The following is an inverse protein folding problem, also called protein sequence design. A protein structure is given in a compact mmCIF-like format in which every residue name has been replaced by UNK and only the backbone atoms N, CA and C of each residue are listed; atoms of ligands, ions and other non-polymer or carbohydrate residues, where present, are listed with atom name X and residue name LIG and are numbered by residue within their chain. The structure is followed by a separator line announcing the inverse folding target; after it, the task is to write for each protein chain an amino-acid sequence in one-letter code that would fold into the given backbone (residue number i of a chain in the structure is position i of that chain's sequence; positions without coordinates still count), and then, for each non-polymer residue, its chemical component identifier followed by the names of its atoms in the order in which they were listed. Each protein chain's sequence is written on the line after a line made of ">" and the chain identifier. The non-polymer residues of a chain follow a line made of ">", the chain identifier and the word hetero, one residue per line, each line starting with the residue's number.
data_IF_214354843862
#
_entry.id   IF_214354843862
#
_cell.length_a   1.000
_cell.length_b   1.000
_cell.length_c   1.000
_cell.angle_alpha   90.00
_cell.angle_beta   90.00
_cell.angle_gamma   90.00
#
_symmetry.space_group_name_H-M   'P 1'
#
loop_
_entity.id
_entity.type
_entity.pdbx_description
1 polymer ?
#
# COMPACT_ATOMS: atom_id res chain seq x y z
N UNK A 1 14.62 -9.87 -29.81
CA UNK A 1 13.88 -8.74 -30.33
C UNK A 1 12.25 -8.63 -30.58
N UNK A 2 11.38 -8.44 -29.73
CA UNK A 2 9.47 -9.08 -29.41
C UNK A 2 9.58 -7.29 -30.07
N UNK A 3 8.93 -6.83 -30.91
CA UNK A 3 8.63 -5.37 -30.94
C UNK A 3 7.39 -5.33 -30.02
N UNK A 4 7.22 -4.25 -29.52
CA UNK A 4 6.05 -3.87 -28.49
C UNK A 4 5.42 -2.96 -29.74
N UNK A 5 4.47 -3.68 -30.42
CA UNK A 5 2.98 -3.04 -30.80
C UNK A 5 2.48 -2.32 -29.74
N UNK A 6 2.04 -1.47 -29.92
CA UNK A 6 1.18 -0.71 -28.52
C UNK A 6 -0.25 -1.13 -29.02
N UNK A 7 -0.21 -1.99 -28.42
CA UNK A 7 -1.83 -2.99 -28.35
C UNK A 7 -2.09 -2.91 -26.75
N UNK A 8 -2.89 -2.49 -26.45
CA UNK A 8 -3.44 -2.74 -24.73
C UNK A 8 -3.71 -4.24 -24.85
N UNK A 9 -2.73 -5.12 -23.74
CA UNK A 9 -2.54 -6.68 -24.05
C UNK A 9 -4.30 -6.74 -23.16
N UNK A 10 -4.91 -7.22 -23.60
CA UNK A 10 -6.20 -7.75 -23.39
C UNK A 10 -5.96 -9.63 -23.55
N UNK A 11 -7.19 -10.38 -22.56
CA UNK A 11 -7.50 -11.56 -22.85
C UNK A 11 -8.13 -12.23 -23.73
N UNK A 12 -8.14 -13.23 -23.63
CA UNK A 12 -8.87 -14.53 -25.19
C UNK A 12 -10.46 -13.79 -25.03
N UNK A 13 -11.25 -13.22 -25.73
CA UNK A 13 -12.77 -13.03 -26.06
C UNK A 13 -13.42 -14.10 -25.51
N UNK A 14 -14.07 -13.15 -24.45
CA UNK A 14 -14.77 -14.00 -23.41
C UNK A 14 -16.17 -13.79 -23.59
N UNK A 15 -16.94 -14.14 -22.25
CA UNK A 15 -18.04 -13.24 -22.18
C UNK A 15 -18.73 -11.86 -22.26
N UNK A 16 -17.42 -10.73 -22.27
CA UNK A 16 -17.72 -9.69 -22.30
C UNK A 16 -16.05 -8.93 -21.36
N UNK A 17 -16.16 -7.55 -21.47
CA UNK A 17 -14.84 -6.96 -20.91
C UNK A 17 -14.88 -5.84 -19.97
N UNK A 18 -14.23 -6.14 -19.27
CA UNK A 18 -13.82 -5.06 -18.08
C UNK A 18 -12.63 -4.45 -18.26
N UNK A 19 -12.59 -3.18 -17.48
CA UNK A 19 -11.62 -2.04 -17.64
C UNK A 19 -11.18 -1.95 -16.22
N UNK A 20 -10.33 -2.65 -15.78
CA UNK A 20 -9.75 -2.12 -14.20
C UNK A 20 -8.54 -0.72 -14.60
N UNK A 21 -8.95 -0.07 -13.52
CA UNK A 21 -8.08 1.48 -13.76
C UNK A 21 -7.83 1.90 -12.56
N UNK A 22 -6.25 1.66 -12.70
CA UNK A 22 -5.61 2.22 -11.53
C UNK A 22 -5.13 3.70 -11.40
N UNK A 23 -5.68 4.79 -10.39
CA UNK A 23 -5.34 6.01 -10.26
C UNK A 23 -4.64 6.57 -10.25
N UNK A 24 -3.81 7.43 -10.69
CA UNK A 24 -1.97 8.53 -10.12
C UNK A 24 -2.38 8.82 -8.74
N UNK A 25 -1.73 8.44 -7.83
CA UNK A 25 -0.92 9.25 -6.85
C UNK A 25 0.32 10.27 -6.35
N UNK A 26 0.30 10.90 -6.08
CA UNK A 26 1.32 11.74 -5.79
C UNK A 26 2.78 11.52 -5.76
N UNK A 27 2.83 10.10 -5.88
CA UNK A 27 4.27 9.56 -4.96
C UNK A 27 5.14 9.16 -6.89
N UNK A 28 5.95 9.97 -7.36
CA UNK A 28 6.64 9.84 -8.47
C UNK A 28 7.53 8.64 -8.11
N UNK A 29 8.04 8.06 -6.98
CA UNK A 29 8.91 7.08 -6.73
C UNK A 29 8.52 5.71 -6.65
N UNK A 30 7.16 5.66 -6.69
CA UNK A 30 7.04 3.67 -6.81
C UNK A 30 5.95 3.33 -7.53
N UNK A 31 6.61 3.20 -9.24
CA UNK A 31 5.55 2.42 -10.32
C UNK A 31 5.40 0.91 -10.06
N UNK A 32 5.37 0.74 -8.66
CA UNK A 32 5.07 -0.62 -8.68
C UNK A 32 3.89 -1.23 -9.38
N UNK A 33 3.58 -2.10 -10.00
CA UNK A 33 2.85 -2.69 -10.53
C UNK A 33 1.72 -2.82 -10.06
N UNK A 34 0.65 -2.85 -10.49
CA UNK A 34 -0.63 -2.40 -9.86
C UNK A 34 -1.37 -3.85 -9.30
N UNK A 35 -0.67 -4.21 -8.58
CA UNK A 35 -0.71 -5.78 -7.93
C UNK A 35 -2.41 -5.84 -7.23
N UNK A 36 -3.34 -4.59 -6.83
CA UNK A 36 -4.42 -5.17 -6.94
C UNK A 36 -5.27 -5.84 -7.45
N UNK A 37 -4.92 -5.48 -9.33
CA UNK A 37 -5.43 -6.06 -10.21
C UNK A 37 -4.84 -6.86 -10.39
N UNK A 38 -3.29 -7.26 -10.57
CA UNK A 38 -2.58 -8.66 -11.05
C UNK A 38 -3.52 -9.46 -9.66
N UNK A 39 -3.66 -9.16 -8.93
CA UNK A 39 -3.76 -10.69 -8.28
C UNK A 39 -5.78 -10.50 -8.56
N UNK A 40 -6.37 -9.51 -8.73
CA UNK A 40 -7.83 -9.62 -8.97
C UNK A 40 -8.10 -10.46 -10.42
N UNK A 41 -7.28 -10.18 -11.34
CA UNK A 41 -7.55 -10.67 -12.83
C UNK A 41 -7.71 -11.78 -13.41
N UNK A 42 -6.60 -12.73 -12.37
CA UNK A 42 -7.19 -13.76 -12.77
C UNK A 42 -8.70 -14.87 -12.74
N UNK A 43 -8.86 -14.35 -11.42
CA UNK A 43 -10.18 -14.76 -10.99
C UNK A 43 -11.69 -14.10 -12.08
N UNK A 44 -11.20 -12.72 -12.89
CA UNK A 44 -11.95 -12.34 -13.71
C UNK A 44 -12.13 -13.11 -14.97
N UNK A 45 -10.79 -13.15 -15.45
CA UNK A 45 -10.24 -14.07 -16.46
C UNK A 45 -11.47 -15.28 -16.85
N UNK A 46 -11.10 -16.45 -15.00
CA UNK A 46 -11.37 -17.66 -14.82
C UNK A 46 -13.12 -17.60 -14.66
N UNK A 47 -13.54 -16.37 -14.38
CA UNK A 47 -14.53 -16.47 -14.59
C UNK A 47 -15.84 -16.09 -16.17
N UNK A 48 -14.39 -16.35 -17.28
CA UNK A 48 -15.07 -16.12 -18.15
C UNK A 48 -14.77 -14.67 -18.97
N UNK A 49 -14.53 -13.58 -18.49
CA UNK A 49 -14.29 -12.07 -19.01
C UNK A 49 -13.07 -11.85 -19.85
N UNK A 50 -12.97 -10.80 -20.49
CA UNK A 50 -11.76 -10.35 -20.61
C UNK A 50 -11.70 -9.10 -19.87
N UNK A 51 -10.62 -9.32 -19.51
CA UNK A 51 -9.70 -7.78 -18.49
C UNK A 51 -8.79 -7.09 -19.03
N UNK A 52 -8.79 -5.93 -18.74
CA UNK A 52 -7.87 -4.58 -19.93
C UNK A 52 -7.20 -3.84 -18.22
N UNK A 53 -6.22 -3.79 -18.29
CA UNK A 53 -5.86 -2.78 -16.74
C UNK A 53 -5.26 -1.63 -17.34
N UNK A 54 -5.24 -0.59 -17.14
CA UNK A 54 -4.85 1.19 -17.10
C UNK A 54 -4.65 1.42 -16.18
N UNK A 55 -3.31 1.69 -16.01
CA UNK A 55 -2.77 2.00 -14.94
C UNK A 55 -1.89 3.87 -15.13
N UNK A 56 -2.71 4.84 -14.79
CA UNK A 56 -2.71 5.83 -15.20
C UNK A 56 -1.29 6.83 -14.68
N UNK A 57 -0.63 5.84 -13.96
CA UNK A 57 0.68 6.49 -13.51
C UNK A 57 1.29 5.70 -14.56
N UNK A 58 1.63 5.08 -15.36
CA UNK A 58 2.61 4.83 -16.54
C UNK A 58 2.06 5.00 -17.74
N UNK A 59 0.50 5.52 -17.87
CA UNK A 59 0.06 5.66 -19.34
C UNK A 59 -0.15 7.33 -19.42
N UNK A 60 0.28 7.69 -20.06
CA UNK A 60 0.04 9.34 -19.71
C UNK A 60 -0.81 9.84 -20.71
N UNK A 61 -1.52 8.91 -21.73
CA UNK A 61 -2.57 9.18 -22.27
C UNK A 61 -3.74 8.38 -21.76
N UNK A 62 -3.68 8.08 -20.48
CA UNK A 62 -4.60 7.27 -19.38
C UNK A 62 -6.44 7.28 -20.38
N UNK A 63 -6.79 8.92 -20.33
CA UNK A 63 -8.06 9.12 -20.66
C UNK A 63 -8.38 8.66 -22.10
N UNK A 64 -7.29 8.85 -22.85
CA UNK A 64 -7.56 8.55 -24.34
C UNK A 64 -8.12 6.84 -24.29
N UNK A 65 -7.13 6.16 -24.09
CA UNK A 65 -7.34 4.74 -23.03
C UNK A 65 -8.35 4.45 -22.79
N UNK A 66 -8.56 4.74 -21.76
CA UNK A 66 -10.04 4.88 -21.17
C UNK A 66 -11.16 4.51 -21.78
N UNK A 67 -11.38 5.90 -22.50
CA UNK A 67 -12.44 6.32 -23.89
C UNK A 67 -12.46 4.80 -24.67
N UNK A 68 -11.63 4.67 -25.38
CA UNK A 68 -11.15 3.65 -26.42
C UNK A 68 -11.68 1.91 -25.73
N UNK A 69 -11.15 2.15 -24.65
CA UNK A 69 -11.55 0.34 -23.91
C UNK A 69 -13.06 0.32 -23.74
N UNK A 70 -13.54 1.65 -22.94
CA UNK A 70 -14.81 1.45 -22.22
C UNK A 70 -15.88 1.33 -23.73
N UNK A 71 -15.28 1.57 -24.73
CA UNK A 71 -16.64 1.68 -25.85
C UNK A 71 -17.06 -0.25 -26.32
N UNK A 72 -16.26 -0.92 -25.75
CA UNK A 72 -16.61 -2.82 -25.64
C UNK A 72 -16.61 -3.21 -24.65
N UNK A 73 -16.79 -2.61 -23.06
CA UNK A 73 -16.60 -2.87 -22.19
C UNK A 73 -18.12 -2.34 -21.69
N UNK A 74 -18.66 -3.51 -20.24
CA UNK A 74 -19.64 -3.45 -19.80
C UNK A 74 -19.35 -2.65 -18.42
N UNK A 75 -18.23 -2.81 -17.75
CA UNK A 75 -17.65 -2.50 -16.37
C UNK A 75 -16.52 -1.86 -16.27
N UNK A 76 -16.45 -0.94 -15.78
CA UNK A 76 -15.32 -0.37 -14.80
C UNK A 76 -14.87 -0.40 -13.06
N UNK A 77 -13.53 -1.38 -13.03
CA UNK A 77 -13.60 -1.39 -11.56
C UNK A 77 -11.96 -0.35 -11.43
N UNK A 78 -12.45 0.69 -10.13
CA UNK A 78 -11.41 1.33 -9.69
C UNK A 78 -11.21 1.06 -8.39
N UNK A 79 -9.80 0.90 -8.33
CA UNK A 79 -9.33 1.46 -6.99
C UNK A 79 -8.98 2.48 -6.17
N UNK A 80 -9.06 2.64 -5.03
CA UNK A 80 -8.71 4.32 -4.51
C UNK A 80 -8.16 4.22 -2.96
N UNK A 81 -7.21 4.88 -2.82
CA UNK A 81 -6.63 5.29 -1.53
C UNK A 81 -7.11 6.76 -0.87
N UNK A 82 -7.39 7.05 0.64
CA UNK A 82 -7.71 8.02 0.67
C UNK A 82 -6.34 9.08 0.26
N UNK A 83 -6.61 10.53 -0.59
CA UNK A 83 -5.79 11.10 -0.97
C UNK A 83 -5.69 11.77 -2.42
N UNK A 84 -4.86 12.35 -3.04
CA UNK A 84 -4.85 12.72 -4.46
C UNK A 84 -5.34 11.81 -5.87
N UNK A 85 -4.95 10.02 -5.47
CA UNK A 85 -5.92 9.06 -5.98
C UNK A 85 -6.81 9.20 -6.25
N UNK A 86 -7.93 9.93 -5.64
CA UNK A 86 -9.21 10.44 -5.99
C UNK A 86 -9.47 11.20 -6.86
N UNK A 87 -9.06 12.22 -6.76
CA UNK A 87 -9.30 13.16 -8.34
C UNK A 87 -8.87 12.39 -9.49
N UNK A 88 -8.04 11.24 -9.73
CA UNK A 88 -8.40 10.89 -10.84
C UNK A 88 -8.93 10.00 -11.21
N UNK A 89 -9.36 8.77 -9.73
CA UNK A 89 -10.21 8.01 -9.90
C UNK A 89 -11.80 8.74 -10.32
N UNK A 90 -12.11 9.54 -9.43
CA UNK A 90 -13.37 10.37 -9.55
C UNK A 90 -13.30 10.94 -11.36
N UNK A 91 -12.26 11.48 -11.80
CA UNK A 91 -12.18 11.58 -13.34
C UNK A 91 -12.76 10.78 -14.12
N UNK A 92 -12.03 9.44 -13.80
CA UNK A 92 -12.32 7.90 -14.63
C UNK A 92 -13.71 7.97 -14.26
N UNK A 93 -14.21 7.95 -13.26
CA UNK A 93 -15.83 7.77 -13.05
C UNK A 93 -16.81 8.60 -13.88
N UNK A 94 -16.23 9.74 -14.07
CA UNK A 94 -17.01 10.87 -15.14
C UNK A 94 -17.18 10.54 -16.61
N UNK A 95 -15.37 10.08 -16.86
CA UNK A 95 -15.26 9.56 -18.32
C UNK A 95 -16.23 8.30 -18.41
N UNK A 96 -16.59 7.60 -17.70
CA UNK A 96 -17.37 6.52 -18.12
C UNK A 96 -18.80 7.05 -17.82
N UNK A 97 -19.42 7.71 -16.85
CA UNK A 97 -20.49 8.31 -17.25
C UNK A 97 -20.84 9.42 -18.56
N UNK A 98 -19.86 10.16 -19.05
CA UNK A 98 -20.45 10.55 -20.02
C UNK A 98 -20.12 9.86 -21.43
N UNK A 99 -19.38 9.12 -21.23
CA UNK A 99 -19.91 7.85 -22.59
C UNK A 99 -20.96 7.21 -22.65
N UNK A 100 -21.73 6.32 -21.69
CA UNK A 100 -22.71 5.38 -21.54
C UNK A 100 -22.90 5.45 -20.20
N UNK A 101 -24.00 5.22 -19.70
CA UNK A 101 -24.79 5.21 -18.33
C UNK A 101 -24.71 3.90 -18.15
N UNK A 102 -25.03 3.14 -19.24
CA UNK A 102 -24.95 1.62 -18.79
C UNK A 102 -23.78 1.04 -18.26
N UNK A 103 -22.84 1.56 -18.41
CA UNK A 103 -21.42 1.19 -17.71
C UNK A 103 -21.06 0.88 -16.43
N UNK A 104 -21.44 -0.12 -16.04
CA UNK A 104 -21.32 -0.55 -14.63
C UNK A 104 -19.64 0.02 -13.82
N UNK A 105 -20.15 1.08 -12.94
CA UNK A 105 -18.89 1.36 -11.83
C UNK A 105 -18.93 0.58 -10.79
N UNK A 106 -17.59 0.04 -10.34
CA UNK A 106 -17.48 -0.42 -9.24
C UNK A 106 -15.96 0.04 -8.47
N UNK A 107 -16.50 0.48 -7.11
CA UNK A 107 -15.07 0.95 -6.34
C UNK A 107 -14.85 -0.14 -5.77
N UNK A 108 -13.71 0.32 -5.28
CA UNK A 108 -12.69 -0.83 -4.18
C UNK A 108 -11.62 0.24 -3.60
N UNK A 109 -10.80 -0.93 -2.72
CA UNK A 109 -9.34 -0.11 -2.11
C UNK A 109 -9.99 0.55 -0.88
N UNK A 110 -8.76 1.13 -0.26
CA UNK A 110 -8.65 1.86 1.35
C UNK A 110 -9.88 2.88 1.01
N UNK A 111 -10.06 3.61 1.05
CA UNK A 111 -10.86 4.83 0.71
C UNK A 111 -12.46 4.39 0.53
N UNK A 112 -12.36 3.30 -0.40
CA UNK A 112 -14.30 2.90 -0.60
C UNK A 112 -14.73 1.72 0.54
N UNK A 113 -13.96 1.19 1.10
CA UNK A 113 -13.82 0.33 1.92
C UNK A 113 -14.37 1.12 3.41
N UNK A 114 -13.53 2.09 3.21
CA UNK A 114 -13.64 2.93 4.57
C UNK A 114 -14.56 3.72 4.79
N UNK A 115 -14.79 4.27 3.13
CA UNK A 115 -16.07 5.83 3.34
C UNK A 115 -16.94 5.10 2.26
N UNK A 116 -17.47 4.16 2.37
CA UNK A 116 -18.50 3.53 0.89
C UNK A 116 -19.44 4.63 0.44
N UNK A 117 -20.52 5.11 1.42
CA UNK A 117 -21.31 6.06 1.72
C UNK A 117 -21.13 7.64 1.04
N UNK A 118 -19.62 8.19 1.30
CA UNK A 118 -19.54 9.07 0.46
C UNK A 118 -19.11 8.83 -1.26
N UNK A 119 -18.65 7.36 -1.16
CA UNK A 119 -18.60 7.29 -2.80
C UNK A 119 -20.48 6.69 -3.09
N UNK A 120 -20.85 6.35 -2.77
CA UNK A 120 -22.10 6.33 -3.44
C UNK A 120 -23.01 7.95 -3.26
N UNK A 121 -22.94 8.86 -2.60
CA UNK A 121 -23.26 10.07 -2.36
C UNK A 121 -23.12 10.77 -3.85
N UNK A 122 -22.00 10.88 -3.58
CA UNK A 122 -21.50 11.86 -5.39
C UNK A 122 -22.01 11.07 -6.50
N UNK A 123 -22.45 9.84 -6.50
CA UNK A 123 -22.50 8.54 -8.07
C UNK A 123 -21.83 8.33 -8.52
N UNK A 124 -20.55 8.43 -8.05
CA UNK A 124 -19.04 7.55 -8.82
C UNK A 124 -19.05 6.14 -9.02
N UNK A 125 -19.92 5.58 -7.94
CA UNK A 125 -20.29 3.82 -8.12
C UNK A 125 -21.36 3.35 -7.97
N UNK A 126 -21.90 2.67 -9.13
CA UNK A 126 -22.75 1.43 -8.85
C UNK A 126 -22.85 0.47 -7.74
N UNK A 127 -21.10 -0.16 -7.36
CA UNK A 127 -21.05 -0.95 -6.41
C UNK A 127 -19.65 -0.55 -6.00
N UNK A 128 -19.78 -0.98 -4.63
CA UNK A 128 -18.27 -1.06 -3.78
C UNK A 128 -18.02 -2.29 -2.76
N UNK A 129 -16.79 -2.43 -3.16
CA UNK A 129 -16.10 -3.78 -2.78
C UNK A 129 -15.32 -2.93 -1.47
N UNK A 130 -15.56 -4.02 -0.12
CA UNK A 130 -15.22 -3.58 1.00
C UNK A 130 -14.10 -4.82 1.21
N UNK A 131 -12.72 -4.78 0.99
CA UNK A 131 -11.52 -5.33 1.49
C UNK A 131 -11.34 -6.18 0.47
N UNK A 132 -11.19 -7.47 0.18
CA UNK A 132 -10.26 -8.43 -0.62
C UNK A 132 -11.51 -8.48 -1.24
N UNK A 133 -11.49 -8.21 -2.76
CA UNK A 133 -12.57 -8.48 -3.47
C UNK A 133 -12.44 -10.02 -4.75
N UNK A 134 -11.66 -10.69 -4.97
CA UNK A 134 -11.02 -11.63 -5.74
C UNK A 134 -12.43 -12.41 -6.19
N UNK A 135 -13.09 -12.91 -5.03
CA UNK A 135 -13.77 -14.13 -4.66
C UNK A 135 -15.62 -13.32 -4.88
N UNK A 136 -15.62 -12.21 -4.75
CA UNK A 136 -16.64 -11.49 -4.90
C UNK A 136 -16.98 -10.67 -6.19
N UNK A 137 -16.15 -9.98 -6.54
CA UNK A 137 -16.10 -9.29 -8.12
C UNK A 137 -16.41 -10.07 -9.11
N UNK A 138 -15.52 -11.44 -9.43
CA UNK A 138 -16.66 -12.04 -10.46
C UNK A 138 -17.83 -12.33 -10.62
N UNK A 139 -18.38 -12.38 -9.71
CA UNK A 139 -19.56 -13.25 -8.76
C UNK A 139 -20.72 -11.97 -9.09
N UNK A 140 -20.50 -11.03 -8.82
CA UNK A 140 -21.53 -9.66 -9.02
C UNK A 140 -21.21 -9.20 -11.00
N UNK A 141 -19.75 -9.61 -11.48
CA UNK A 141 -19.69 -9.13 -12.68
C UNK A 141 -20.61 -9.79 -13.38
N UNK A 142 -20.98 -11.42 -13.11
CA UNK A 142 -21.60 -12.11 -13.99
C UNK A 142 -23.03 -12.02 -13.30
N UNK A 143 -23.52 -11.63 -12.63
CA UNK A 143 -24.86 -10.81 -12.14
C UNK A 143 -25.04 -9.86 -12.74
N UNK A 144 -24.52 -8.98 -12.92
CA UNK A 144 -24.32 -7.77 -14.05
C UNK A 144 -24.48 -7.89 -15.10
N UNK A 145 -23.46 -8.35 -15.81
CA UNK A 145 -23.34 -9.27 -17.01
C UNK A 145 -24.80 -9.72 -17.51
N UNK A 146 -25.51 -11.06 -16.84
CA UNK A 146 -26.63 -11.36 -16.93
C UNK A 146 -27.78 -10.85 -16.71
N UNK A 147 -27.86 -9.92 -16.39
CA UNK A 147 -29.05 -9.20 -15.75
C UNK A 147 -29.54 -9.56 -14.42
N UNK A 148 -28.90 -10.64 -13.28
CA UNK A 148 -29.54 -11.32 -12.42
C UNK A 148 -29.49 -10.52 -11.27
N UNK A 149 -29.87 -10.91 -10.21
CA UNK A 149 -30.01 -10.53 -8.74
C UNK A 149 -28.38 -10.71 -8.29
N UNK A 150 -28.46 -9.08 -7.28
CA UNK A 150 -27.06 -9.73 -6.86
C UNK A 150 -27.10 -10.97 -5.12
N UNK A 151 -26.68 -11.65 -5.39
CA UNK A 151 -26.83 -12.75 -4.12
C UNK A 151 -26.41 -11.93 -2.79
N UNK A 152 -28.13 -12.58 -2.48
CA UNK A 152 -27.92 -11.59 -0.64
C UNK A 152 -27.22 -11.86 0.48
N UNK A 153 -26.47 -12.97 0.10
CA UNK A 153 -25.64 -13.19 1.14
C UNK A 153 -23.90 -13.13 0.77
N UNK A 154 -23.86 -12.16 -0.94
CA UNK A 154 -22.47 -11.75 -0.44
C UNK A 154 -21.99 -10.77 0.25
N UNK A 155 -20.90 -10.93 1.00
CA UNK A 155 -20.14 -10.21 2.01
C UNK A 155 -18.94 -9.18 1.31
N UNK A 156 -19.10 -8.22 1.98
CA UNK A 156 -18.39 -7.04 1.57
C UNK A 156 -18.57 -6.93 0.32
N UNK A 157 -20.21 -6.54 -0.20
CA UNK A 157 -20.41 -5.67 -1.45
C UNK A 157 -21.60 -5.25 -1.04
N UNK A 158 -21.59 -3.53 -1.65
CA UNK A 158 -22.49 -2.93 -1.41
C UNK A 158 -22.79 -1.96 -2.98
N UNK A 159 -24.06 -2.18 -2.97
CA UNK A 159 -24.53 -1.44 -4.09
C UNK A 159 -26.15 -0.69 -4.68
N UNK A 160 -26.02 0.26 -5.05
CA UNK A 160 -27.36 1.47 -5.09
C UNK A 160 -28.21 1.18 -6.28
N UNK A 161 -29.56 0.62 -5.61
CA UNK A 161 -30.74 0.56 -5.97
C UNK A 161 -31.50 1.27 -5.70
N UNK A 162 -32.27 2.00 -6.64
CA UNK A 162 -33.79 2.94 -6.30
C UNK A 162 -33.59 4.00 -5.30
N UNK A 163 -32.14 4.73 -5.18
CA UNK A 163 -31.44 5.53 -4.45
C UNK A 163 -31.39 5.23 -2.82
N UNK A 164 -31.27 3.56 -2.89
CA UNK A 164 -31.25 2.88 -1.39
C UNK A 164 -29.57 2.22 -1.96
N UNK A 165 -28.83 2.57 -0.64
CA UNK A 165 -27.72 1.69 -0.68
C UNK A 165 -27.93 0.60 0.09
N UNK A 166 -27.51 -1.34 -0.51
CA UNK A 166 -28.14 -2.28 -0.22
C UNK A 166 -26.61 -3.11 0.08
N UNK A 167 -26.90 -4.16 0.22
CA UNK A 167 -25.94 -5.50 0.34
C UNK A 167 -25.24 -5.60 1.48
N UNK A 168 -24.22 -5.74 2.17
CA UNK A 168 -23.56 -6.54 3.29
C UNK A 168 -22.62 -5.45 3.55
N UNK A 169 -22.24 -4.67 4.83
CA UNK A 169 -21.01 -4.06 5.09
C UNK A 169 -19.89 -5.41 6.01
N UNK A 170 -20.47 -6.52 6.37
CA UNK A 170 -19.48 -7.89 6.51
C UNK A 170 -18.44 -7.94 5.48
N UNK A 171 -16.67 -7.73 5.95
CA UNK A 171 -15.97 -7.65 4.67
C UNK A 171 -15.38 -9.40 4.83
N UNK A 172 -15.20 -10.22 4.10
CA UNK A 172 -14.33 -11.39 3.84
C UNK A 172 -13.56 -11.05 4.47
N UNK A 173 -12.86 -12.54 4.99
CA UNK A 173 -11.30 -12.35 5.69
C UNK A 173 -10.22 -12.73 4.43
N UNK A 174 -9.15 -11.58 4.49
CA UNK A 174 -8.14 -12.05 3.49
C UNK A 174 -7.48 -13.23 3.08
N UNK A 175 -8.14 -13.95 1.97
CA UNK A 175 -7.45 -15.03 1.76
C UNK A 175 -6.33 -14.50 0.53
N UNK A 176 -5.21 -15.60 0.92
CA UNK A 176 -4.08 -15.65 0.34
C UNK A 176 -3.44 -16.81 -0.26
N UNK A 177 -4.03 -18.44 -0.30
CA UNK A 177 -3.51 -19.13 -0.73
C UNK A 177 -4.32 -19.99 -1.48
N UNK A 178 -4.22 -19.06 -2.57
CA UNK A 178 -5.17 -19.67 -3.95
C UNK A 178 -4.01 -19.28 -4.89
N UNK A 179 -4.26 -21.00 -5.66
CA UNK A 179 -2.88 -21.20 -6.79
C UNK A 179 -2.66 -20.26 -7.78
N UNK A 180 -3.78 -19.70 -7.89
CA UNK A 180 -3.76 -18.04 -9.33
C UNK A 180 -2.84 -17.58 -9.53
N UNK A 181 -1.60 -17.18 -10.11
CA UNK A 181 -0.57 -16.62 -10.48
C UNK A 181 -0.84 -15.26 -10.58
N UNK A 182 -0.37 -14.04 -10.50
CA UNK A 182 -0.30 -12.71 -10.70
C UNK A 182 -0.90 -12.63 -12.88
N UNK A 183 -1.79 -11.71 -12.80
CA UNK A 183 -1.90 -11.44 -14.56
C UNK A 183 -0.83 -10.66 -14.88
N UNK A 184 0.42 -11.01 -14.63
CA UNK A 184 1.80 -10.18 -14.93
C UNK A 184 1.28 -10.12 -17.16
N UNK A 185 1.10 -11.10 -17.75
CA UNK A 185 0.22 -10.90 -19.04
C UNK A 185 -0.47 -9.72 -19.42
N UNK A 186 -1.49 -9.16 -18.56
CA UNK A 186 -2.14 -7.77 -18.83
C UNK A 186 -1.16 -6.70 -18.77
N UNK A 187 -0.05 -6.66 -18.65
CA UNK A 187 0.75 -5.15 -18.03
C UNK A 187 2.04 -5.30 -19.27
N UNK A 188 2.67 -4.20 -18.94
CA UNK A 188 3.72 -3.79 -20.20
C UNK A 188 5.08 -3.86 -18.23
N UNK A 189 5.50 -5.22 -18.52
CA UNK A 189 6.65 -5.32 -17.04
C UNK A 189 7.09 -3.98 -17.16
N UNK A 190 7.75 -3.89 -18.69
CA UNK A 190 9.02 -2.67 -18.50
C UNK A 190 8.83 -1.32 -18.28
N UNK A 191 7.35 -0.69 -18.35
CA UNK A 191 6.56 0.66 -17.86
C UNK A 191 7.05 0.55 -16.10
N UNK A 192 7.39 -0.15 -15.34
CA UNK A 192 7.15 -0.98 -14.22
C UNK A 192 8.75 -1.03 -13.73
N UNK A 193 10.09 -0.94 -14.64
CA UNK A 193 11.17 -1.18 -14.13
C UNK A 193 11.85 0.04 -13.84
N UNK A 194 12.18 -0.12 -12.41
CA UNK A 194 12.73 1.05 -11.82
C UNK A 194 14.05 1.22 -12.60
N UNK A 195 15.31 1.79 -12.17
CA UNK A 195 16.71 1.97 -12.65
C UNK A 195 17.54 1.15 -11.67
N UNK A 196 16.77 0.13 -10.38
CA UNK A 196 18.00 -0.84 -9.88
C UNK A 196 17.15 -2.23 -9.89
N UNK A 197 16.26 -1.67 -11.04
CA UNK A 197 15.61 -2.92 -11.29
C UNK A 197 15.02 -3.98 -10.10
N UNK A 198 14.17 -3.34 -9.52
CA UNK A 198 13.76 -3.54 -7.92
C UNK A 198 12.07 -3.75 -8.38
N UNK A 199 11.57 -5.10 -7.82
CA UNK A 199 10.16 -5.11 -8.07
C UNK A 199 9.63 -5.61 -6.42
N UNK A 200 8.28 -5.06 -5.95
CA UNK A 200 7.53 -5.12 -5.11
C UNK A 200 7.19 -6.88 -4.97
N UNK A 201 6.72 -7.39 -3.68
CA UNK A 201 6.36 -8.72 -3.91
C UNK A 201 5.79 -8.99 -2.24
N UNK A 202 4.42 -9.35 -2.17
CA UNK A 202 3.84 -9.87 -0.79
C UNK A 202 3.50 -11.18 -0.93
N UNK A 203 4.10 -11.94 0.31
CA UNK A 203 3.84 -13.38 0.52
C UNK A 203 2.97 -13.42 1.21
N UNK A 204 2.62 -12.06 2.09
CA UNK A 204 1.40 -12.76 3.35
C UNK A 204 0.31 -11.24 3.27
N UNK A 205 -0.80 -11.22 3.42
CA UNK A 205 -1.87 -10.17 3.38
C UNK A 205 -1.80 -10.05 5.32
N UNK A 206 -2.66 -8.82 5.55
CA UNK A 206 -2.88 -8.94 6.97
C UNK A 206 -1.87 -8.66 7.71
N UNK A 207 -2.23 -8.05 9.07
CA UNK A 207 -1.43 -8.45 10.21
C UNK A 207 -1.56 -8.77 11.51
N UNK A 208 -0.98 -9.34 12.17
CA UNK A 208 -1.59 -9.96 13.37
C UNK A 208 -1.12 -8.87 14.55
N UNK A 209 -0.81 -7.60 14.26
CA UNK A 209 -0.90 -6.74 15.26
C UNK A 209 -2.00 -5.65 15.11
N UNK A 210 -2.53 -5.07 16.03
CA UNK A 210 -3.39 -3.77 16.17
C UNK A 210 -3.12 -2.68 16.33
N UNK A 211 -2.19 -2.34 15.88
CA UNK A 211 -1.58 -0.72 15.87
C UNK A 211 -2.58 0.35 15.82
N UNK A 212 -3.30 1.18 16.60
CA UNK A 212 -4.20 1.94 16.63
C UNK A 212 -4.43 3.28 15.33
N UNK A 213 -3.34 3.03 14.71
CA UNK A 213 -3.21 4.02 13.29
C UNK A 213 -3.01 3.78 12.17
N UNK A 214 -3.40 2.03 12.12
CA UNK A 214 -3.02 1.08 11.31
C UNK A 214 -4.50 0.44 10.78
N UNK A 215 -4.55 0.88 9.55
CA UNK A 215 -5.79 0.05 9.15
C UNK A 215 -5.69 -1.28 8.06
N UNK A 216 -4.48 -1.62 8.30
CA UNK A 216 -3.73 -3.60 8.10
C UNK A 216 -4.54 -4.27 9.45
N UNK A 217 -4.27 -3.98 10.32
CA UNK A 217 -4.41 -4.75 11.60
C UNK A 217 -5.94 -5.38 11.49
N UNK A 218 -6.84 -4.29 10.93
CA UNK A 218 -8.15 -5.23 10.57
C UNK A 218 -9.11 -6.74 10.15
N UNK A 219 -7.43 -7.09 9.44
CA UNK A 219 -7.58 -7.94 8.42
C UNK A 219 -6.75 -9.38 9.35
N UNK A 220 -7.11 -10.67 8.98
CA UNK A 220 -6.81 -11.94 9.52
C UNK A 220 -5.42 -11.73 8.33
N UNK A 221 -4.39 -12.46 9.21
CA UNK A 221 -2.91 -12.82 8.61
C UNK A 221 -3.27 -14.47 7.34
N UNK A 222 -2.99 -14.03 6.15
CA UNK A 222 -3.21 -15.04 5.25
C UNK A 222 -1.76 -15.37 4.37
N UNK A 223 -1.54 -16.21 3.84
CA UNK A 223 -0.39 -16.67 3.35
C UNK A 223 -0.16 -17.14 1.79
N UNK A 224 0.65 -17.27 1.42
CA UNK A 224 0.58 -17.50 -0.31
C UNK A 224 1.33 -19.40 0.02
N UNK A 225 0.84 -20.17 -0.39
CA UNK A 225 1.50 -21.39 -0.19
C UNK A 225 3.12 -21.46 -0.44
N UNK A 226 3.53 -22.52 -0.05
CA UNK A 226 5.18 -22.32 -0.31
C UNK A 226 5.41 -22.67 -1.69
N UNK A 227 5.06 -23.63 -2.45
CA UNK A 227 5.12 -23.72 -3.50
C UNK A 227 4.75 -22.42 -4.78
N UNK A 228 3.83 -21.88 -4.09
CA UNK A 228 3.26 -21.04 -5.41
C UNK A 228 4.83 -19.43 -5.51
N UNK A 229 4.51 -19.05 -3.90
CA UNK A 229 5.69 -18.20 -3.64
C UNK A 229 7.47 -18.41 -4.09
N UNK A 230 7.52 -19.41 -3.68
CA UNK A 230 8.46 -19.76 -4.76
C UNK A 230 9.00 -19.80 -6.43
N UNK A 231 7.86 -20.37 -7.04
CA UNK A 231 7.19 -20.25 -8.55
C UNK A 231 7.46 -19.07 -9.04
N UNK A 232 6.58 -17.66 -7.98
CA UNK A 232 6.40 -16.88 -8.03
C UNK A 232 7.74 -15.52 -8.38
N UNK A 233 8.68 -16.02 -7.15
CA UNK A 233 9.95 -15.61 -7.28
C UNK A 233 10.55 -15.86 -8.30
N UNK A 234 10.74 -17.21 -8.41
CA UNK A 234 11.39 -17.58 -9.12
C UNK A 234 11.18 -16.75 -10.98
N UNK A 235 9.58 -17.08 -11.46
CA UNK A 235 9.27 -15.82 -12.33
C UNK A 235 9.62 -14.86 -12.40
N UNK A 236 9.75 -14.01 -11.08
CA UNK A 236 10.06 -12.59 -11.64
C UNK A 236 11.70 -12.14 -11.20
N UNK A 237 12.35 -13.21 -10.63
CA UNK A 237 13.96 -13.21 -11.35
C UNK A 237 14.57 -13.77 -12.42
N UNK A 238 13.83 -15.39 -12.65
CA UNK A 238 14.74 -15.77 -13.97
C UNK A 238 14.35 -15.40 -15.24
N UNK A 239 12.66 -15.27 -14.99
CA UNK A 239 12.11 -14.93 -16.43
C UNK A 239 11.81 -13.59 -17.05
N UNK A 240 11.12 -12.52 -15.43
CA UNK A 240 11.58 -11.08 -15.82
C UNK A 240 12.82 -10.79 -15.28
N UNK A 241 13.49 -11.10 -15.54
CA UNK A 241 15.09 -10.62 -15.00
C UNK A 241 14.92 -9.26 -13.97
N UNK A 242 13.93 -9.61 -12.41
CA UNK A 242 14.20 -8.59 -11.90
C UNK A 242 15.55 -9.34 -11.05
N UNK A 243 16.14 -8.16 -10.49
CA UNK A 243 17.47 -8.25 -10.12
C UNK A 243 17.61 -8.28 -8.31
N UNK A 244 16.35 -7.70 -7.47
CA UNK A 244 16.18 -7.01 -6.45
C UNK A 244 14.59 -7.46 -5.84
N UNK A 245 14.05 -8.05 -5.05
CA UNK A 245 12.99 -7.95 -3.99
C UNK A 245 12.77 -7.04 -3.41
N UNK A 246 11.55 -6.82 -2.81
CA UNK A 246 10.86 -5.64 -1.64
C UNK A 246 9.66 -6.64 -1.45
N UNK A 247 10.23 -7.36 -0.37
CA UNK A 247 8.48 -7.87 0.55
C UNK A 247 8.21 -6.22 1.37
N UNK A 248 6.91 -6.15 0.64
CA UNK A 248 5.74 -5.84 1.05
C UNK A 248 5.11 -5.69 1.99
N UNK A 249 4.86 -7.35 2.79
CA UNK A 249 4.27 -7.72 3.45
C UNK A 249 4.45 -7.03 4.77
N UNK A 250 2.98 -6.45 5.62
CA UNK A 250 2.75 -5.57 6.63
C UNK A 250 4.04 -5.89 7.82
N UNK A 251 4.16 -7.50 7.93
CA UNK A 251 5.61 -7.65 8.88
C UNK A 251 6.16 -8.96 7.84
N UNK A 252 7.05 -8.82 7.15
CA UNK A 252 7.84 -9.83 6.46
C UNK A 252 8.69 -10.65 7.86
N UNK A 253 9.04 -10.00 8.33
CA UNK A 253 10.39 -11.13 9.19
C UNK A 253 9.23 -11.06 10.55
N UNK A 254 8.34 -11.73 10.18
CA UNK A 254 7.38 -12.24 11.38
C UNK A 254 7.61 -13.57 11.98
N UNK A 255 7.40 -14.56 10.72
CA UNK A 255 7.86 -15.91 11.13
C UNK A 255 9.41 -16.24 10.39
N UNK A 256 10.09 -16.57 11.52
CA UNK A 256 11.78 -17.31 11.20
C UNK A 256 11.72 -18.27 10.05
N UNK A 257 10.76 -19.34 10.08
CA UNK A 257 11.31 -20.74 9.34
C UNK A 257 10.56 -20.26 7.78
N UNK A 258 9.77 -19.54 7.56
CA UNK A 258 9.37 -18.75 6.37
C UNK A 258 9.97 -17.22 5.61
N UNK A 259 10.96 -17.20 6.41
CA UNK A 259 11.80 -15.75 6.21
C UNK A 259 13.00 -16.40 5.60
N UNK A 260 13.67 -18.06 6.42
CA UNK A 260 14.80 -18.72 6.31
C UNK A 260 14.12 -19.59 4.56
N UNK A 261 13.28 -19.96 4.59
CA UNK A 261 12.59 -20.53 3.27
C UNK A 261 12.74 -19.71 2.00
N UNK A 262 12.38 -18.09 2.42
CA UNK A 262 12.97 -17.56 1.07
C UNK A 262 14.59 -17.37 0.78
N UNK A 263 14.80 -16.68 2.21
CA UNK A 263 16.70 -16.73 2.01
C UNK A 263 17.23 -17.91 1.39
N UNK A 264 16.48 -19.47 1.36
CA UNK A 264 17.23 -20.26 1.18
C UNK A 264 17.31 -20.26 -0.70
N UNK A 265 15.84 -20.40 -0.92
CA UNK A 265 15.31 -19.82 -2.15
C UNK A 265 16.08 -18.63 -3.17
N UNK A 266 16.11 -17.40 -2.39
CA UNK A 266 16.91 -16.06 -3.19
C UNK A 266 18.92 -16.71 -3.35
N UNK A 267 19.53 -17.56 -2.43
CA UNK A 267 20.05 -17.91 -2.09
C UNK A 267 20.78 -18.88 -2.91
N UNK A 268 20.12 -20.06 -3.31
CA UNK A 268 19.93 -21.17 -4.33
C UNK A 268 20.07 -20.36 -6.12
N UNK A 269 18.90 -19.18 -6.18
CA UNK A 269 18.65 -18.44 -7.48
C UNK A 269 20.19 -17.56 -7.32
N UNK A 270 20.87 -17.02 -6.52
CA UNK A 270 21.82 -16.08 -6.63
C UNK A 270 21.84 -15.14 -7.29
N UNK A 271 22.52 -14.19 -6.71
CA UNK A 271 22.81 -12.74 -7.11
C UNK A 271 21.31 -11.70 -7.01
N UNK A 272 20.83 -12.08 -6.24
CA UNK A 272 19.31 -11.08 -6.21
C UNK A 272 19.56 -10.67 -4.57
N UNK A 273 19.26 -9.19 -4.79
CA UNK A 273 19.23 -8.49 -3.19
C UNK A 273 17.77 -8.84 -2.97
N UNK A 274 17.46 -8.37 -1.80
CA UNK A 274 16.13 -8.65 -0.86
C UNK A 274 16.31 -7.55 0.05
N UNK A 275 15.11 -7.23 0.07
CA UNK A 275 14.61 -6.24 1.45
C UNK A 275 13.32 -6.72 2.24
N UNK A 276 13.22 -6.13 3.28
CA UNK A 276 11.42 -6.39 3.77
C UNK A 276 11.23 -5.40 5.34
N UNK A 277 9.87 -5.40 5.77
CA UNK A 277 9.53 -4.72 7.06
C UNK A 277 9.32 -5.59 8.20
N UNK A 278 10.12 -5.45 8.94
CA UNK A 278 9.67 -5.61 10.48
C UNK A 278 9.36 -5.03 11.38
N UNK A 279 9.57 -5.69 12.80
CA UNK A 279 8.80 -4.53 14.29
C UNK A 279 10.09 -4.66 14.78
N UNK A 280 9.98 -3.79 15.55
CA UNK A 280 11.51 -3.42 16.32
C UNK A 280 12.42 -4.84 17.32
N UNK A 281 11.47 -6.11 17.47
CA UNK A 281 11.80 -7.13 17.98
C UNK A 281 12.44 -7.74 16.97
N UNK A 282 12.98 -7.35 15.97
CA UNK A 282 13.46 -8.32 14.66
C UNK A 282 14.81 -8.71 15.34
N UNK A 283 15.65 -7.94 16.51
CA UNK A 283 17.18 -8.45 16.81
C UNK A 283 16.81 -9.97 17.49
N UNK A 284 15.58 -10.53 18.68
CA UNK A 284 15.48 -11.64 19.02
C UNK A 284 14.67 -12.48 18.05
N UNK A 285 14.13 -12.74 17.00
CA UNK A 285 13.62 -13.06 16.15
C UNK A 285 14.81 -14.51 15.76
N UNK A 286 15.73 -14.04 15.04
CA UNK A 286 16.79 -15.40 14.79
C UNK A 286 17.83 -15.10 15.53
N UNK A 287 18.85 -16.70 15.02
CA UNK A 287 19.86 -16.52 15.74
C UNK A 287 21.36 -15.70 14.81
N UNK A 288 22.09 -15.84 15.38
CA UNK A 288 23.66 -15.18 14.87
C UNK A 288 23.77 -15.66 13.23
N UNK A 289 23.86 -17.19 13.13
CA UNK A 289 23.79 -18.22 11.67
C UNK A 289 22.69 -17.77 10.85
N UNK A 290 21.27 -17.17 11.50
CA UNK A 290 20.70 -17.35 10.67
C UNK A 290 20.63 -16.04 9.86
N UNK A 291 20.99 -14.69 10.93
CA UNK A 291 21.25 -13.37 10.18
C UNK A 291 21.93 -13.23 9.77
N UNK A 292 23.50 -14.00 9.52
CA UNK A 292 24.77 -14.16 8.61
C UNK A 292 24.03 -14.76 7.66
N UNK A 293 23.27 -16.04 7.27
CA UNK A 293 22.86 -16.26 5.96
C UNK A 293 21.50 -15.33 5.28
N UNK A 294 21.43 -15.02 5.83
CA UNK A 294 20.17 -13.73 5.36
C UNK A 294 21.08 -12.99 4.46
N UNK A 295 22.16 -11.93 5.66
CA UNK A 295 23.26 -11.23 4.59
C UNK A 295 23.85 -11.93 3.54
N UNK A 296 24.25 -13.39 3.74
CA UNK A 296 24.96 -14.34 2.48
C UNK A 296 23.78 -14.25 1.33
N UNK A 297 22.45 -14.59 1.98
CA UNK A 297 21.41 -14.85 0.84
C UNK A 297 20.91 -13.55 0.41
N UNK A 298 21.46 -11.74 0.37
CA UNK A 298 21.57 -10.93 -0.48
C UNK A 298 20.33 -9.98 -0.05
N UNK A 299 20.49 -9.82 1.77
CA UNK A 299 19.61 -9.31 2.40
C UNK A 299 20.28 -7.96 2.21
N UNK A 300 20.06 -6.47 2.01
CA UNK A 300 20.54 -5.78 1.58
C UNK A 300 20.01 -4.38 3.19
N UNK A 301 19.02 -4.52 3.38
CA UNK A 301 17.92 -3.55 3.68
C UNK A 301 17.09 -4.08 4.69
N UNK A 302 16.76 -3.50 6.28
CA UNK A 302 15.37 -3.79 7.14
C UNK A 302 14.77 -2.59 7.27
N UNK A 303 13.60 -2.63 7.01
CA UNK A 303 12.73 -1.82 7.00
C UNK A 303 11.71 -1.66 8.45
N UNK A 304 11.66 -0.36 9.27
CA UNK A 304 11.07 -0.35 10.45
C UNK A 304 10.31 0.85 10.35
N UNK A 305 9.26 0.02 10.78
CA UNK A 305 8.09 1.50 11.45
C UNK A 305 8.32 1.59 12.90
N UNK A 306 9.05 2.39 13.21
CA UNK A 306 9.76 3.22 14.62
C UNK A 306 8.38 3.85 15.20
N UNK A 307 8.11 5.02 14.16
CA UNK A 307 6.87 5.84 14.69
C UNK A 307 6.85 6.80 15.74
N UNK A 308 7.94 6.40 17.01
CA UNK A 308 8.42 7.09 18.06
C UNK A 308 9.29 6.74 18.98
N UNK A 309 10.13 7.66 19.23
CA UNK A 309 10.96 7.35 20.70
C UNK A 309 10.25 7.54 21.71
N UNK A 310 9.28 8.31 21.89
CA UNK A 310 8.72 7.84 23.50
C UNK A 310 8.38 6.70 23.65
N UNK A 311 8.36 6.04 24.76
CA UNK A 311 7.17 4.53 25.02
C UNK A 311 5.75 4.82 25.38
N UNK A 312 5.52 6.13 26.03
CA UNK A 312 4.38 5.94 26.79
C UNK A 312 3.52 6.53 25.13
N UNK A 313 3.87 6.90 23.85
CA UNK A 313 3.33 7.13 22.52
C UNK A 313 3.24 5.81 21.76
N UNK A 314 4.33 5.09 22.08
CA UNK A 314 4.54 3.66 21.54
C UNK A 314 3.10 2.94 22.26
N UNK A 315 2.96 2.69 23.43
CA UNK A 315 2.34 2.22 24.28
C UNK A 315 0.69 2.63 23.99
N UNK A 316 0.35 4.03 23.55
CA UNK A 316 -0.27 4.89 23.12
C UNK A 316 -1.02 4.40 21.62
N UNK A 317 0.23 3.81 20.91
CA UNK A 317 -0.21 3.21 19.68
C UNK A 317 -0.41 1.67 19.54
N UNK A 318 -0.30 0.96 20.58
CA UNK A 318 -0.98 -0.38 21.14
C UNK A 318 0.34 -1.16 20.34
N UNK A 319 1.82 -0.49 19.87
CA UNK A 319 2.62 -0.57 19.43
C UNK A 319 3.29 -2.74 19.23
N UNK A 320 3.30 -2.54 20.84
CA UNK A 320 3.77 -4.01 21.41
C UNK A 320 5.08 -3.99 21.48
N UNK A 321 6.17 -2.92 21.36
CA UNK A 321 7.27 -2.74 21.29
C UNK A 321 7.99 -1.95 22.22
N UNK A 322 9.19 -2.00 22.96
CA UNK A 322 10.02 -1.31 23.50
C UNK A 322 10.97 -0.15 22.78
N UNK A 323 12.05 0.85 23.04
CA UNK A 323 12.34 1.67 22.61
C UNK A 323 13.25 1.00 22.23
N UNK A 324 13.91 0.39 22.81
CA UNK A 324 15.29 -0.40 23.22
C UNK A 324 15.31 -1.58 22.36
N UNK A 325 14.65 -1.94 21.44
CA UNK A 325 14.17 -2.95 20.38
C UNK A 325 14.98 -2.61 19.36
N UNK A 326 14.75 -1.43 19.43
CA UNK A 326 14.99 -0.98 17.78
C UNK A 326 16.78 -0.02 17.96
N UNK A 327 17.13 -0.13 19.28
CA UNK A 327 18.30 0.28 19.27
C UNK A 327 19.42 -1.25 19.24
N UNK A 328 18.75 -2.16 19.86
CA UNK A 328 19.24 -3.35 19.39
C UNK A 328 19.27 -4.18 17.77
N UNK A 329 18.04 -3.86 17.29
CA UNK A 329 17.96 -4.33 16.03
C UNK A 329 19.21 -3.26 14.82
N UNK A 330 18.99 -2.07 15.58
CA UNK A 330 19.86 -1.11 14.44
C UNK A 330 21.82 -1.78 14.68
N UNK A 331 22.26 -2.12 16.36
CA UNK A 331 23.27 -2.93 16.27
C UNK A 331 23.40 -4.39 15.05
N UNK A 332 22.90 -4.77 15.15
CA UNK A 332 22.77 -6.53 14.68
C UNK A 332 23.02 -6.05 13.30
N UNK A 333 21.97 -5.17 12.78
CA UNK A 333 22.19 -4.51 11.31
C UNK A 333 23.26 -3.99 10.78
N UNK A 334 23.98 -3.29 11.51
CA UNK A 334 25.41 -2.70 11.10
C UNK A 334 26.56 -3.44 11.67
N UNK A 335 26.16 -4.27 12.69
CA UNK A 335 27.21 -5.50 12.55
C UNK A 335 27.40 -6.23 11.14
N UNK A 336 26.26 -6.24 10.65
CA UNK A 336 26.18 -6.93 9.44
C UNK A 336 26.53 -6.49 8.09
N UNK A 337 26.55 -5.00 8.01
CA UNK A 337 26.80 -4.17 7.24
C UNK A 337 25.30 -4.16 6.11
N UNK A 338 23.96 -4.51 6.98
CA UNK A 338 22.74 -4.50 6.51
C UNK A 338 21.79 -2.99 6.42
N UNK A 339 21.60 -2.60 5.58
CA UNK A 339 20.78 -0.82 6.14
C UNK A 339 19.48 -0.65 6.84
N UNK A 340 19.87 -0.05 7.60
CA UNK A 340 18.36 0.54 8.61
C UNK A 340 17.80 1.41 7.94
N UNK A 341 16.09 1.16 7.54
CA UNK A 341 14.80 2.43 7.19
C UNK A 341 14.11 2.30 8.27
N UNK A 342 14.35 3.25 8.69
CA UNK A 342 13.21 3.65 9.83
C UNK A 342 12.47 4.67 9.79
N UNK A 343 11.09 4.59 9.73
CA UNK A 343 9.84 6.00 9.57
C UNK A 343 9.51 6.37 10.75
N UNK A 344 9.73 7.49 11.58
CA UNK A 344 9.09 8.45 12.46
C UNK A 344 7.71 8.81 12.19
N UNK A 345 6.53 8.98 13.27
CA UNK A 345 5.41 9.76 12.69
C UNK A 345 5.35 11.07 13.83
N UNK A 346 4.96 12.04 13.13
CA UNK A 346 5.22 13.39 14.20
C UNK A 346 3.61 13.62 14.16
N UNK A 347 3.27 14.71 15.26
CA UNK A 347 2.49 15.60 15.78
C UNK A 347 1.46 14.18 15.73
N UNK A 348 1.53 13.15 16.28
CA UNK A 348 0.19 12.26 17.01
C UNK A 348 -0.58 12.77 17.47
N UNK A 349 -2.18 12.69 17.68
CA UNK A 349 -2.59 12.75 18.76
C UNK A 349 -2.28 12.37 20.27
N UNK A 350 -2.42 13.59 21.31
CA UNK A 350 -2.12 13.63 22.79
C UNK A 350 -0.39 13.39 23.04
N UNK A 351 0.28 13.53 21.75
CA UNK A 351 2.09 13.92 21.90
C UNK A 351 2.79 15.21 22.36
N UNK A 352 3.30 14.79 23.39
CA UNK A 352 3.74 16.25 23.99
C UNK A 352 5.35 16.73 23.46
N UNK A 353 5.72 17.91 23.58
CA UNK A 353 6.84 18.32 23.29
C UNK A 353 8.64 17.21 23.99
N UNK A 354 8.06 17.34 25.18
CA UNK A 354 8.70 15.76 25.79
C UNK A 354 8.87 14.73 24.81
N UNK A 355 7.64 13.91 24.33
CA UNK A 355 7.62 12.59 23.59
C UNK A 355 8.59 13.31 22.27
N UNK A 356 8.04 14.39 21.74
CA UNK A 356 9.04 14.73 20.19
C UNK A 356 10.51 14.87 20.23
N UNK A 357 10.79 15.15 21.76
CA UNK A 357 12.35 15.36 22.44
C UNK A 357 12.94 13.94 22.24
N UNK A 358 12.28 12.74 22.89
CA UNK A 358 12.55 11.66 23.18
C UNK A 358 12.92 11.12 21.77
N UNK A 359 11.90 11.19 20.98
CA UNK A 359 11.66 10.85 19.62
C UNK A 359 13.04 11.09 18.57
N UNK A 360 13.71 12.54 18.76
CA UNK A 360 14.62 13.01 18.35
C UNK A 360 16.26 12.41 18.97
N UNK A 361 15.76 12.09 20.39
CA UNK A 361 17.39 11.38 21.05
C UNK A 361 17.07 10.33 20.47
N UNK A 362 16.04 9.54 20.48
CA UNK A 362 16.33 7.94 19.31
C UNK A 362 16.72 7.69 18.48
N UNK A 363 16.38 8.94 17.43
CA UNK A 363 16.92 9.12 16.07
C UNK A 363 18.27 9.06 15.97
N UNK A 364 18.73 10.11 16.57
CA UNK A 364 20.43 10.16 17.03
C UNK A 364 20.92 9.05 17.10
N UNK A 365 20.27 8.36 18.60
CA UNK A 365 20.59 7.11 19.27
C UNK A 365 21.31 5.88 17.62
N UNK A 366 20.16 6.15 17.05
CA UNK A 366 19.92 4.89 16.22
C UNK A 366 20.86 5.39 14.94
N UNK A 367 21.08 6.70 14.78
CA UNK A 367 22.59 7.18 13.69
C UNK A 367 24.02 6.78 13.72
N UNK A 368 23.73 6.96 15.43
CA UNK A 368 25.42 6.48 16.00
C UNK A 368 25.73 5.33 15.86
N UNK A 369 24.53 4.70 16.03
CA UNK A 369 24.67 2.82 15.94
C UNK A 369 25.01 2.69 14.83
N UNK A 370 23.76 2.97 13.78
CA UNK A 370 24.39 2.28 12.32
C UNK A 370 24.44 3.52 11.51
N UNK A 371 25.36 4.40 11.09
CA UNK A 371 25.49 5.94 9.92
C UNK A 371 24.62 5.21 8.61
N UNK A 372 24.43 3.98 8.57
CA UNK A 372 24.13 4.03 7.07
C UNK A 372 22.51 3.71 6.99
N UNK A 373 21.81 4.21 8.38
CA UNK A 373 20.37 4.27 8.40
C UNK A 373 19.74 5.75 7.85
N UNK A 374 18.80 4.82 6.88
CA UNK A 374 18.21 6.01 6.38
C UNK A 374 16.61 6.17 7.59
N UNK A 375 16.24 7.92 7.63
CA UNK A 375 15.68 8.11 9.05
C UNK A 375 14.37 8.91 7.40
N UNK A 376 13.00 8.56 7.91
CA UNK A 376 11.86 8.58 6.86
C UNK A 376 11.16 9.60 7.91
N UNK A 377 10.58 10.97 7.90
CA UNK A 377 9.90 11.37 8.62
C UNK A 377 7.99 11.60 7.96
N UNK A 378 7.35 11.19 9.00
CA UNK A 378 6.18 11.69 8.53
C UNK A 378 5.46 12.00 9.20
N UNK A 379 4.60 13.42 9.12
CA UNK A 379 3.42 13.59 9.78
C UNK A 379 2.04 12.91 10.00
N UNK A 380 1.53 12.83 11.20
CA UNK A 380 0.19 12.07 11.21
C UNK A 380 -0.77 12.25 10.75
N UNK A 381 -1.44 11.33 9.82
CA UNK A 381 -2.63 11.78 8.76
C UNK A 381 -3.55 10.63 9.72
N UNK A 382 -4.89 11.28 10.09
CA UNK A 382 -6.33 10.11 10.56
C UNK A 382 -6.40 9.80 8.93
N UNK A 383 -6.19 8.02 9.28
CA UNK A 383 -6.74 7.60 8.18
C UNK A 383 -8.50 6.72 8.47
N UNK A 384 -9.34 6.74 8.03
CA UNK A 384 -10.61 6.35 8.41
C UNK A 384 -10.44 4.94 8.34
N UNK A 385 -11.40 4.41 9.33
CA UNK A 385 -11.91 3.13 9.90
C UNK A 385 -10.51 2.61 10.88
N UNK A 386 -9.58 3.81 11.39
CA UNK A 386 -8.30 3.23 12.57
C UNK A 386 -8.94 3.71 14.13
N UNK A 387 -8.21 3.53 15.10
CA UNK A 387 -9.00 4.19 16.48
C UNK A 387 -8.59 5.21 16.34
N UNK A 388 -6.91 5.64 15.89
CA UNK A 388 -6.41 6.84 16.02
C UNK A 388 -7.63 8.23 15.54
N UNK A 389 -7.69 7.84 14.26
CA UNK A 389 -8.83 8.45 13.65
C UNK A 389 -10.12 9.03 14.41
N UNK A 390 -10.39 7.99 14.59
CA UNK A 390 -11.83 8.51 16.13
C UNK A 390 -11.06 9.08 17.58
N UNK A 391 -10.05 9.14 17.85
CA UNK A 391 -9.17 9.80 19.02
C UNK A 391 -8.90 11.42 18.15
N UNK A 392 -8.40 11.27 16.69
CA UNK A 392 -8.59 12.84 16.31
C UNK A 392 -9.72 13.10 16.38
N UNK A 393 -10.70 12.87 15.86
CA UNK A 393 -12.41 13.15 16.01
C UNK A 393 -12.55 13.57 17.22
N UNK A 394 -12.36 13.27 18.23
CA UNK A 394 -12.73 13.66 19.59
C UNK A 394 -11.70 14.42 20.27
N UNK A 395 -10.90 14.63 19.37
CA UNK A 395 -9.62 16.05 19.80
C UNK A 395 -9.91 17.03 18.83
N UNK A 396 -11.62 17.00 18.09
CA UNK A 396 -11.39 18.71 16.86
C UNK A 396 -10.67 18.12 15.98
N UNK A 397 -10.85 17.48 15.03
CA UNK A 397 -10.40 16.88 13.79
C UNK A 397 -11.64 16.99 13.17
N UNK A 398 -11.91 17.58 12.20
CA UNK A 398 -13.26 17.27 11.34
C UNK A 398 -12.51 16.95 10.16
N UNK A 399 -13.29 15.55 9.46
CA UNK A 399 -12.50 14.97 8.15
C UNK A 399 -13.66 15.77 7.24
N UNK A 400 -12.89 15.49 5.81
CA UNK A 400 -13.24 15.84 4.78
C UNK A 400 -14.46 14.96 4.47
N UNK A 401 -15.59 15.15 4.06
CA UNK A 401 -17.38 14.90 3.93
C UNK A 401 -17.38 14.56 2.14
N UNK A 402 -16.69 14.56 1.95
CA UNK A 402 -16.61 14.66 0.09
C UNK A 402 -15.00 13.89 -0.40
N UNK A 403 -15.40 13.26 -1.41
CA UNK A 403 -14.46 12.68 -2.04
C UNK A 403 -13.09 13.95 -2.69
N UNK A 404 -13.96 15.04 -2.70
CA UNK A 404 -12.87 16.05 -3.45
C UNK A 404 -12.11 16.87 -2.15
N UNK A 405 -12.66 16.57 -0.97
CA UNK A 405 -12.20 16.86 0.54
C UNK A 405 -11.74 15.96 0.68
N UNK A 406 -11.31 14.60 0.87
CA UNK A 406 -10.44 13.78 0.84
C UNK A 406 -9.16 13.68 -0.60
N UNK A 407 -9.69 14.21 -1.35
CA UNK A 407 -8.48 14.34 -2.74
C UNK A 407 -7.41 15.00 -2.11
N UNK A 408 -7.53 16.46 -1.45
CA UNK A 408 -6.56 17.53 -1.06
C UNK A 408 -5.73 16.78 0.45
N UNK A 409 -6.18 15.70 0.99
CA UNK A 409 -5.01 15.11 1.75
C UNK A 409 -3.66 14.45 1.57
N UNK A 410 -2.68 14.61 1.50
CA UNK A 410 -1.50 13.66 1.37
C UNK A 410 -0.91 13.76 2.51
N UNK A 411 -0.21 12.68 2.76
CA UNK A 411 1.11 12.01 3.34
C UNK A 411 2.51 12.76 3.14
N UNK A 412 2.46 13.57 2.03
CA UNK A 412 3.26 14.56 2.04
C UNK A 412 3.40 15.58 1.89
N UNK A 413 2.07 16.27 2.75
CA UNK A 413 1.99 17.10 3.32
C UNK A 413 2.87 18.07 4.20
N UNK A 414 3.42 18.97 4.37
CA UNK A 414 4.55 20.20 4.74
C UNK A 414 3.45 20.82 6.29
N UNK A 415 4.30 20.62 7.17
CA UNK A 415 3.20 21.43 8.62
C UNK A 415 2.26 22.67 8.10
N UNK A 416 3.00 23.19 7.31
CA UNK A 416 2.34 24.63 6.60
C UNK A 416 1.16 24.10 5.66
N UNK A 417 1.07 23.53 5.50
CA UNK A 417 -0.28 22.39 4.47
C UNK A 417 -1.09 21.78 5.77
N UNK A 418 -1.19 21.77 6.89
CA UNK A 418 -1.48 21.26 7.89
C UNK A 418 -2.65 21.52 8.94
N UNK A 419 -3.21 22.50 8.58
CA UNK A 419 -4.22 23.84 9.25
C UNK A 419 -5.42 22.33 10.00
N UNK A 420 -5.06 20.90 9.60
CA UNK A 420 -6.23 20.29 10.37
C UNK A 420 -5.39 19.47 11.46
N UNK A 421 -4.38 20.25 11.58
CA UNK A 421 -3.72 19.25 12.84
C UNK A 421 -5.03 20.28 14.19
N UNK A 422 -6.02 19.71 15.03
CA UNK A 422 -6.77 20.24 15.97
C UNK A 422 -6.61 19.88 16.96
N UNK A 423 -5.78 18.63 17.06
CA UNK A 423 -5.90 17.49 18.52
C UNK A 423 -4.38 18.41 19.29
N UNK A 424 -3.63 18.80 18.99
CA UNK A 424 -2.57 19.65 19.98
C UNK A 424 -2.77 21.52 19.91
N UNK A 425 -3.15 21.63 21.50
CA UNK A 425 -3.34 23.86 21.30
C UNK A 425 -2.48 24.14 20.46
N UNK A 426 -2.67 25.48 19.95
CA UNK A 426 -2.09 26.32 18.84
C UNK A 426 -0.89 26.33 19.55
N UNK A 427 -0.14 26.96 20.71
CA UNK A 427 0.66 27.21 21.35
C UNK A 427 1.49 25.99 21.27
N UNK A 428 0.95 24.56 21.60
CA UNK A 428 1.94 23.39 21.58
C UNK A 428 2.73 23.32 20.43
N UNK A 429 1.34 23.52 19.71
CA UNK A 429 1.58 22.93 18.22
C UNK A 429 2.78 23.72 17.53
N UNK A 430 2.72 25.26 17.58
CA UNK A 430 3.49 26.49 17.07
C UNK A 430 5.37 26.11 17.82
N UNK A 431 4.81 25.40 19.07
CA UNK A 431 6.42 25.20 19.54
C UNK A 431 7.26 23.98 19.03
N UNK A 432 5.78 23.05 19.04
CA UNK A 432 6.23 21.48 18.31
C UNK A 432 6.88 21.69 17.26
N UNK A 433 6.35 22.59 15.95
CA UNK A 433 6.92 22.21 14.55
C UNK A 433 7.91 23.53 14.57
N UNK A 434 8.47 24.31 15.74
CA UNK A 434 9.78 24.97 15.68
C UNK A 434 10.79 24.10 15.74
N UNK A 435 10.74 23.30 16.98
CA UNK A 435 11.59 22.07 17.70
C UNK A 435 11.66 21.13 16.45
N UNK A 436 10.82 20.86 15.52
CA UNK A 436 10.92 20.07 14.74
C UNK A 436 11.90 20.89 13.56
N UNK A 437 11.56 21.78 13.38
CA UNK A 437 12.07 22.60 11.83
C UNK A 437 13.45 23.09 12.43
N UNK A 438 13.65 23.48 13.45
CA UNK A 438 15.07 23.47 14.12
C UNK A 438 16.24 21.96 13.69
N UNK A 439 15.58 21.20 14.19
CA UNK A 439 16.03 19.66 13.91
C UNK A 439 16.53 19.02 12.92
N UNK A 440 15.54 19.14 11.53
CA UNK A 440 15.27 18.42 10.43
C UNK A 440 15.13 19.65 9.13
N UNK A 441 15.38 20.74 9.64
CA UNK A 441 15.25 21.90 8.34
C UNK A 441 13.86 21.97 7.80
N UNK A 442 13.54 22.67 6.81
CA UNK A 442 12.32 22.65 5.76
C UNK A 442 12.03 20.62 5.83
N UNK A 443 11.35 20.50 5.93
CA UNK A 443 10.68 19.45 5.37
C UNK A 443 10.67 18.70 4.17
N UNK A 444 12.13 18.21 3.49
CA UNK A 444 12.27 17.70 2.39
C UNK A 444 11.85 16.21 2.69
N UNK A 445 10.79 15.84 1.74
CA UNK A 445 10.79 14.34 1.80
C UNK A 445 11.51 13.88 1.19
N UNK A 446 11.22 12.35 1.20
CA UNK A 446 12.66 11.61 0.82
C UNK A 446 12.89 11.79 -1.07
N UNK A 447 11.56 11.74 -1.25
CA UNK A 447 11.75 12.01 -2.54
C UNK A 447 12.25 13.35 -3.07
N UNK A 448 11.88 14.66 -2.83
CA UNK A 448 13.20 15.76 -3.07
C UNK A 448 14.72 15.87 -2.52
N UNK A 449 15.14 14.71 -1.85
CA UNK A 449 16.07 14.56 -1.54
C UNK A 449 17.11 13.95 -2.51
N UNK A 450 16.35 12.81 -3.10
CA UNK A 450 16.55 11.97 -4.04
C UNK A 450 16.74 13.00 -5.56
N UNK A 451 16.00 13.84 -5.81
CA UNK A 451 15.70 14.96 -6.70
C UNK A 451 17.06 15.59 -6.75
N UNK A 452 17.82 15.95 -5.70
CA UNK A 452 19.01 16.76 -5.39
C UNK A 452 20.37 16.08 -5.28
N UNK A 453 19.98 14.86 -5.76
CA UNK A 453 21.06 13.90 -4.84
C UNK A 453 21.41 13.56 -3.76
N UNK A 454 20.73 14.38 -2.87
CA UNK A 454 20.71 14.30 -1.20
C UNK A 454 21.27 13.13 -0.91
N UNK A 455 20.38 11.85 -1.51
CA UNK A 455 20.16 10.69 -0.39
C UNK A 455 19.58 9.83 -2.05
N UNK A 456 19.80 8.73 -2.00
CA UNK A 456 19.86 7.18 -2.97
C UNK A 456 19.28 6.17 -2.24
N UNK A 457 17.86 6.52 -2.53
CA UNK A 457 17.00 5.57 -0.94
C UNK A 457 16.98 3.87 -1.61
N UNK A 458 17.48 3.27 -0.32
CA UNK A 458 17.49 1.69 -0.18
C UNK A 458 16.33 1.62 -1.49
N UNK A 459 15.00 1.92 -1.34
CA UNK A 459 13.69 1.58 -2.00
C UNK A 459 14.54 1.80 -3.51
N UNK A 460 15.59 2.10 -4.11
CA UNK A 460 15.44 2.53 -5.44
C UNK A 460 17.14 2.17 -5.65
N UNK A 461 18.00 1.65 -4.61
CA UNK A 461 19.45 1.43 -5.33
C UNK A 461 19.69 0.13 -4.77
#
# INVERSE_FOLDING_TARGET
>A
MVKANGHSLTSKKGKGKVVLFFPTYEREFDNWMPFPYLYLAPFIEKAGFEVCIIDSRVEPTWEEMLKKELKDSFALGITSMSGPDLTTAMRASQIARDMDNDICLMWGGHHASALPDEVFNEDYADFVFLGPAEFTFPVVLEAVYLKKEIPSDIKGVLYKRNGKVLGSRQVNAAIFDYPEPPAYHLIDVEKYRSKNNVVAYFKTRGCPFKCTFCATGNFNVSHKLREQYRKEIRYLVEDLKFRALCFRDPTFFLKASTVMDVAELLHSIGNVRWKGQARGTFHRQYTPEQFKFMRKSGLTSVMFGVESGSQRVLDFMDKKVKRQDYLKSAKVLNDLGIEMYASFMFAIPGETIDDLKETISLMHQLKKINPNIFLQNCIFLPLPSTKMFRDAVALGYKPPTTLQGWSKRSISSKFEDRNDITWMEKSVLTEYIKIYNDEFGEYKHAAEKEKTGEYVSPMHG
#
